data_IF_327853175684
#
_entry.id   IF_327853175684
#
_cell.length_a   1.000
_cell.length_b   1.000
_cell.length_c   1.000
_cell.angle_alpha   90.00
_cell.angle_beta   90.00
_cell.angle_gamma   90.00
#
_symmetry.space_group_name_H-M   'P 1'
#
loop_
_entity.id
_entity.type
_entity.pdbx_description
1 polymer ?
#
# COMPACT_ATOMS: atom_id res chain seq x y z
N UNK A 1 4.72 1.96 -21.39
CA UNK A 1 5.46 1.07 -20.30
C UNK A 1 5.09 -0.77 -19.99
N UNK A 2 6.09 -0.97 -20.48
CA UNK A 2 5.59 -2.64 -21.38
C UNK A 2 6.30 -3.25 -19.72
N UNK A 3 5.75 -4.41 -19.54
CA UNK A 3 5.84 -5.28 -18.33
C UNK A 3 5.68 -6.66 -18.80
N UNK A 4 6.45 -7.61 -18.48
CA UNK A 4 6.25 -9.61 -18.98
C UNK A 4 4.71 -9.58 -18.29
N UNK A 5 4.78 -9.18 -17.49
CA UNK A 5 2.93 -10.20 -17.05
C UNK A 5 1.78 -9.01 -16.90
N UNK A 6 0.40 -9.65 -17.49
CA UNK A 6 -0.60 -9.13 -17.21
C UNK A 6 -1.27 -8.77 -15.87
N UNK A 7 -0.53 -9.78 -14.49
CA UNK A 7 -0.46 -9.65 -13.49
C UNK A 7 0.15 -8.45 -12.84
N UNK A 8 1.03 -8.22 -13.39
CA UNK A 8 1.85 -6.67 -13.05
C UNK A 8 0.85 -5.60 -13.38
N UNK A 9 0.26 -5.49 -13.98
CA UNK A 9 -1.16 -4.38 -14.68
C UNK A 9 -1.56 -4.43 -13.88
N UNK A 10 -2.42 -5.16 -13.44
CA UNK A 10 -3.80 -5.21 -12.61
C UNK A 10 -3.82 -5.16 -11.34
N UNK A 11 -2.25 -5.45 -10.17
CA UNK A 11 -1.68 -5.53 -9.18
C UNK A 11 -1.26 -3.84 -9.01
N UNK A 12 -0.65 -3.20 -10.29
CA UNK A 12 -1.04 -1.62 -9.97
C UNK A 12 -1.87 -1.22 -10.20
N UNK A 13 -3.22 -1.12 -10.94
CA UNK A 13 -4.32 -0.74 -10.98
C UNK A 13 -5.22 -0.61 -9.97
N UNK A 14 -4.68 -1.88 -9.26
CA UNK A 14 -5.14 -1.84 -7.76
C UNK A 14 -4.80 -0.88 -6.64
N UNK A 15 -3.39 -1.56 -7.02
CA UNK A 15 -2.56 -0.59 -5.66
C UNK A 15 -2.73 0.90 -5.76
N UNK A 16 -2.74 1.01 -7.62
CA UNK A 16 -3.15 2.65 -7.75
C UNK A 16 -4.46 3.32 -7.70
N UNK A 17 -5.65 2.95 -7.55
CA UNK A 17 -6.86 2.79 -6.96
C UNK A 17 -6.66 2.95 -5.30
N UNK A 18 -5.97 1.96 -4.67
CA UNK A 18 -5.94 2.43 -3.22
C UNK A 18 -5.21 3.74 -2.99
N UNK A 19 -4.11 3.82 -3.69
CA UNK A 19 -3.32 4.91 -3.55
C UNK A 19 -4.11 6.21 -3.53
N UNK A 20 -4.66 6.41 -4.62
CA UNK A 20 -5.32 7.50 -4.93
C UNK A 20 -6.66 7.90 -4.04
N UNK A 21 -7.16 6.43 -3.22
CA UNK A 21 -8.55 6.47 -2.63
C UNK A 21 -7.91 7.47 -0.96
N UNK A 22 -6.50 6.71 -0.36
CA UNK A 22 -5.87 7.33 0.37
C UNK A 22 -5.11 8.34 0.47
N UNK A 23 -4.78 9.15 -0.85
CA UNK A 23 -4.56 10.42 -1.29
C UNK A 23 -6.07 11.26 -1.09
N UNK A 24 -6.93 10.95 -1.33
CA UNK A 24 -7.87 11.94 -1.60
C UNK A 24 -8.57 11.81 -0.07
N UNK A 25 -8.84 11.01 0.71
CA UNK A 25 -8.91 10.88 1.97
C UNK A 25 -8.06 11.63 3.09
N UNK A 26 -6.85 11.54 2.93
CA UNK A 26 -5.78 12.21 3.22
C UNK A 26 -5.61 13.98 3.34
N UNK A 27 -5.85 14.58 1.89
CA UNK A 27 -6.31 15.58 2.02
C UNK A 27 -7.46 16.34 2.19
N UNK A 28 -8.42 15.88 1.92
CA UNK A 28 -10.23 15.90 2.18
C UNK A 28 -10.22 15.79 3.84
N UNK A 29 -9.82 15.07 4.45
CA UNK A 29 -9.66 14.73 6.00
C UNK A 29 -8.73 14.46 6.54
N UNK A 30 -7.52 15.43 7.06
CA UNK A 30 -6.38 14.88 7.71
C UNK A 30 -6.85 14.60 9.37
N UNK A 31 -7.49 15.00 9.65
CA UNK A 31 -7.88 14.93 11.24
C UNK A 31 -8.57 13.84 10.99
N UNK A 32 -8.86 13.00 10.44
CA UNK A 32 -10.02 11.93 10.37
C UNK A 32 -8.59 10.37 10.51
N UNK A 33 -7.95 11.39 9.79
CA UNK A 33 -6.61 10.35 10.02
C UNK A 33 -5.49 10.32 11.54
N UNK A 34 -5.67 11.41 11.57
CA UNK A 34 -5.43 11.34 13.23
C UNK A 34 -6.53 10.79 14.18
N UNK A 35 -7.56 10.88 13.93
CA UNK A 35 -8.61 10.13 15.09
C UNK A 35 -8.18 8.70 14.41
N UNK A 36 -8.21 7.95 13.57
CA UNK A 36 -8.04 6.68 13.27
C UNK A 36 -6.88 6.22 13.63
N UNK A 37 -5.73 6.53 13.76
CA UNK A 37 -4.60 6.32 14.38
C UNK A 37 -4.53 6.47 15.79
N UNK A 38 -5.24 7.46 16.82
CA UNK A 38 -6.33 7.15 18.17
C UNK A 38 -6.82 6.35 18.93
N UNK A 39 -7.29 5.82 17.92
CA UNK A 39 -8.59 4.61 17.73
C UNK A 39 -7.33 3.15 17.69
N UNK A 40 -6.53 2.88 16.87
CA UNK A 40 -6.01 2.28 16.63
C UNK A 40 -5.11 2.22 18.00
N UNK A 41 -4.27 3.00 18.29
CA UNK A 41 -3.66 3.12 19.38
C UNK A 41 -4.15 2.29 20.87
N UNK A 42 -5.35 2.84 21.35
CA UNK A 42 -6.21 2.66 21.98
C UNK A 42 -6.72 1.26 22.24
N UNK A 43 -6.85 0.16 21.16
CA UNK A 43 -7.80 -0.95 20.95
C UNK A 43 -6.30 -1.71 19.91
N UNK A 44 -5.77 -2.83 21.14
CA UNK A 44 -4.63 -3.49 20.97
C UNK A 44 -5.56 -4.79 19.69
N UNK A 45 -6.98 -5.27 19.55
CA UNK A 45 -7.56 -5.85 18.98
C UNK A 45 -8.07 -4.99 17.28
N UNK A 46 -8.23 -3.72 17.53
CA UNK A 46 -8.09 -3.33 15.72
C UNK A 46 -6.61 -3.65 15.01
N UNK A 47 -5.62 -2.72 15.95
CA UNK A 47 -4.41 -3.24 15.65
C UNK A 47 -3.94 -4.24 15.50
N UNK A 48 -4.48 -5.73 15.80
CA UNK A 48 -4.21 -6.80 15.68
C UNK A 48 -5.05 -7.75 14.37
N UNK A 49 -6.46 -6.60 13.87
CA UNK A 49 -6.74 -7.23 13.22
C UNK A 49 -6.39 -6.03 11.64
N UNK A 50 -5.80 -5.18 11.45
CA UNK A 50 -5.60 -4.45 10.63
C UNK A 50 -4.48 -4.83 10.43
N UNK A 51 -3.23 -5.49 11.13
CA UNK A 51 -1.73 -6.05 11.24
C UNK A 51 -2.71 -7.34 10.36
N UNK A 52 -3.45 -8.48 10.72
CA UNK A 52 -3.74 -9.79 9.97
C UNK A 52 -4.29 -8.96 8.26
N UNK A 53 -4.97 -8.21 8.16
CA UNK A 53 -5.43 -8.06 6.67
C UNK A 53 -4.22 -7.63 6.25
N UNK A 54 -3.52 -6.90 6.61
CA UNK A 54 -2.59 -6.43 5.69
C UNK A 54 -1.01 -7.33 5.09
N UNK A 55 -1.37 -7.97 6.34
CA UNK A 55 -0.69 -9.26 6.56
C UNK A 55 -0.83 -10.41 5.81
N UNK A 56 -2.08 -10.67 5.16
CA UNK A 56 -2.87 -11.63 4.54
C UNK A 56 -2.56 -10.93 3.17
N UNK A 57 -3.24 -9.96 2.96
CA UNK A 57 -3.33 -9.40 1.24
C UNK A 57 -2.04 -9.29 0.73
N UNK A 58 -0.58 -9.05 1.64
CA UNK A 58 0.75 -8.67 1.51
C UNK A 58 1.49 -10.22 1.06
N UNK A 59 0.98 -11.20 1.98
CA UNK A 59 1.60 -12.24 1.45
C UNK A 59 0.82 -13.14 0.39
N UNK A 60 -0.56 -12.68 -0.07
CA UNK A 60 -0.99 -12.77 -1.36
C UNK A 60 -0.39 -12.61 -2.29
N UNK A 61 0.05 -11.02 -2.32
CA UNK A 61 0.64 -10.60 -3.45
C UNK A 61 1.60 -10.92 -3.43
N UNK A 62 2.77 -11.15 -2.15
CA UNK A 62 4.24 -12.07 -2.93
C UNK A 62 3.92 -13.46 -2.74
N UNK A 63 2.67 -14.19 -2.95
CA UNK A 63 3.24 -15.39 -3.49
C UNK A 63 2.98 -15.57 -4.95
N UNK A 64 1.79 -15.18 -5.26
CA UNK A 64 1.42 -14.79 -7.01
C UNK A 64 2.11 -13.65 -7.70
N UNK A 65 3.15 -13.16 -6.94
CA UNK A 65 3.29 -11.85 -7.45
C UNK A 65 5.17 -11.80 -7.31
N UNK A 66 6.14 -12.48 -7.95
CA UNK A 66 7.42 -12.11 -7.67
C UNK A 66 8.11 -12.07 -8.80
N UNK A 67 8.11 -10.58 -9.48
CA UNK A 67 8.75 -10.11 -10.76
C UNK A 67 9.64 -9.18 -10.58
N UNK A 68 10.93 -9.09 -10.94
CA UNK A 68 11.71 -7.95 -10.80
C UNK A 68 12.57 -7.65 -12.26
N UNK A 69 11.22 -7.78 -13.26
CA UNK A 69 11.52 -7.87 -14.78
C UNK A 69 11.83 -6.35 -15.27
N UNK A 70 10.85 -5.72 -14.34
CA UNK A 70 10.56 -4.32 -15.23
C UNK A 70 10.52 -3.37 -14.48
N UNK A 71 10.62 -2.17 -14.38
CA UNK A 71 10.14 -1.04 -12.87
C UNK A 71 9.12 -1.17 -12.52
N UNK A 72 8.60 -1.70 -13.45
CA UNK A 72 6.86 -1.41 -12.52
C UNK A 72 6.15 -2.74 -12.06
N UNK A 73 6.76 -3.78 -11.81
CA UNK A 73 6.70 -5.20 -11.78
C UNK A 73 7.49 -5.30 -10.37
N UNK A 74 8.90 -4.37 -10.45
CA UNK A 74 9.57 -4.38 -8.88
C UNK A 74 8.89 -3.33 -7.97
N UNK A 75 8.14 -2.29 -8.51
CA UNK A 75 6.95 -1.53 -7.36
C UNK A 75 6.02 -2.14 -7.22
N UNK A 76 5.56 -2.90 -7.97
CA UNK A 76 4.36 -3.68 -7.45
C UNK A 76 4.74 -5.13 -6.35
N UNK A 77 5.77 -5.39 -6.63
CA UNK A 77 6.93 -6.77 -5.47
C UNK A 77 6.69 -6.18 -4.49
N UNK A 78 7.53 -5.09 -4.76
CA UNK A 78 8.05 -3.50 -3.23
C UNK A 78 6.98 -4.04 -2.65
N UNK A 79 5.62 -2.94 -3.20
CA UNK A 79 4.44 -3.04 -2.37
C UNK A 79 3.80 -4.22 -1.38
N UNK A 80 3.75 -5.14 -2.17
CA UNK A 80 3.85 -6.29 -1.57
C UNK A 80 4.21 -6.91 -0.30
N UNK A 81 5.85 -6.66 -0.66
CA UNK A 81 6.82 -7.05 0.55
C UNK A 81 6.19 -6.01 1.77
N UNK A 82 6.24 -4.63 1.34
CA UNK A 82 5.65 -3.69 2.09
C UNK A 82 4.82 -4.03 3.05
N UNK A 83 3.59 -4.01 2.21
CA UNK A 83 2.74 -4.67 3.31
C UNK A 83 2.40 -6.09 4.01
N UNK A 84 3.21 -6.81 3.52
CA UNK A 84 3.44 -8.11 4.13
C UNK A 84 4.56 -7.76 5.72
N UNK A 85 5.50 -7.21 5.37
CA UNK A 85 6.52 -7.01 6.61
C UNK A 85 5.22 -6.11 7.32
N UNK A 86 4.43 -4.98 6.86
CA UNK A 86 3.97 -3.86 7.71
C UNK A 86 2.80 -4.69 8.67
N UNK A 87 2.18 -5.82 8.13
CA UNK A 87 0.71 -6.51 8.65
C UNK A 87 1.84 -7.06 9.92
N UNK A 88 3.04 -8.18 9.59
CA UNK A 88 3.51 -9.48 10.49
C UNK A 88 4.26 -8.36 11.43
N UNK A 89 5.13 -6.96 11.61
CA UNK A 89 5.30 -6.33 12.42
C UNK A 89 4.18 -5.57 13.51
N UNK A 90 2.99 -5.34 12.59
CA UNK A 90 1.96 -5.43 13.56
C UNK A 90 0.87 -5.99 14.38
N UNK A 91 1.54 -7.13 13.62
CA UNK A 91 1.01 -8.58 15.02
C UNK A 91 1.82 -8.94 16.06
N UNK A 92 3.19 -9.31 15.83
CA UNK A 92 4.20 -9.34 16.45
C UNK A 92 4.48 -8.48 17.39
N UNK A 93 4.96 -6.97 17.09
CA UNK A 93 5.23 -6.10 17.41
C UNK A 93 4.80 -4.82 16.83
N UNK A 94 3.85 -4.12 17.61
CA UNK A 94 3.33 -2.90 16.87
C UNK A 94 3.77 -1.98 17.52
N UNK A 95 4.66 -1.98 18.61
CA UNK A 95 5.36 -0.37 19.32
C UNK A 95 5.85 0.50 17.92
N UNK A 96 6.97 -0.35 17.61
CA UNK A 96 7.69 0.66 16.44
C UNK A 96 7.23 1.15 15.63
N UNK A 97 5.87 0.38 14.78
CA UNK A 97 4.99 0.86 13.88
C UNK A 97 4.35 1.79 13.98
N UNK A 98 3.86 1.81 15.13
CA UNK A 98 2.62 3.14 16.01
C UNK A 98 3.80 4.10 16.13
N UNK A 99 4.93 4.43 16.86
CA UNK A 99 5.14 5.25 17.08
C UNK A 99 5.79 6.15 15.75
N UNK A 100 6.24 4.91 14.51
CA UNK A 100 6.62 5.76 12.99
C UNK A 100 4.80 6.67 12.22
N UNK A 101 4.01 5.29 12.78
CA UNK A 101 2.43 5.87 12.41
C UNK A 101 2.13 7.87 12.88
N UNK A 102 2.39 7.43 14.36
CA UNK A 102 2.05 8.81 15.05
C UNK A 102 3.07 10.05 14.45
N UNK A 103 4.30 9.93 13.97
CA UNK A 103 5.18 10.68 13.65
C UNK A 103 4.88 11.15 12.42
N UNK A 104 4.43 10.06 11.27
CA UNK A 104 3.87 10.40 10.18
C UNK A 104 2.80 11.48 10.48
N UNK A 105 1.83 11.65 10.82
CA UNK A 105 0.57 12.36 10.80
C UNK A 105 1.26 13.63 11.13
N UNK A 106 2.06 14.34 11.68
CA UNK A 106 3.19 15.43 11.56
C UNK A 106 2.81 15.78 9.50
N UNK A 107 3.01 14.88 8.99
CA UNK A 107 3.21 15.19 7.36
C UNK A 107 1.62 14.62 6.33
N UNK A 108 0.62 14.49 7.08
CA UNK A 108 -0.28 13.55 6.73
C UNK A 108 -0.75 14.16 5.14
N UNK A 109 -0.86 15.90 5.15
CA UNK A 109 -0.81 16.47 3.83
C UNK A 109 0.14 15.62 2.66
N UNK A 110 1.26 15.69 2.93
CA UNK A 110 2.57 15.60 2.28
C UNK A 110 2.45 14.03 1.75
N UNK A 111 2.43 13.41 2.58
CA UNK A 111 2.03 11.57 2.38
C UNK A 111 0.22 11.64 1.49
N UNK A 112 -0.58 12.32 1.78
CA UNK A 112 -1.20 12.19 0.85
C UNK A 112 -1.41 12.68 -0.67
N UNK A 113 -0.38 13.91 -0.34
CA UNK A 113 0.02 14.04 -2.16
C UNK A 113 1.13 12.92 -2.61
N UNK A 114 1.66 12.55 -2.07
CA UNK A 114 2.92 11.65 -2.74
C UNK A 114 1.84 10.37 -2.94
N UNK A 115 0.92 9.86 -1.88
CA UNK A 115 -0.09 8.74 -2.58
C UNK A 115 -0.79 8.69 -3.78
N UNK A 116 -1.54 10.54 -3.71
CA UNK A 116 -2.11 10.40 -5.00
C UNK A 116 -1.56 10.76 -6.36
N UNK A 117 -0.29 11.27 -6.50
CA UNK A 117 0.47 11.07 -7.04
C UNK A 117 1.21 10.02 -7.35
N UNK A 118 1.46 9.14 -6.69
CA UNK A 118 1.97 7.31 -6.92
C UNK A 118 1.13 6.78 -7.67
N UNK A 119 -0.37 6.82 -6.52
CA UNK A 119 -1.58 6.11 -7.16
C UNK A 119 -2.33 6.34 -8.39
N UNK A 120 -2.32 7.22 -9.23
CA UNK A 120 -2.34 8.02 -10.61
C UNK A 120 -1.29 7.30 -11.28
N UNK A 121 -0.46 7.76 -11.12
CA UNK A 121 0.92 7.06 -11.83
C UNK A 121 0.23 5.28 -12.38
N UNK A 122 0.52 4.75 -10.78
CA UNK A 122 0.59 3.77 -10.90
C UNK A 122 -1.00 3.13 -11.69
N UNK A 123 -2.24 3.57 -11.26
CA UNK A 123 -3.38 3.19 -12.62
C UNK A 123 -3.09 3.80 -13.58
N UNK A 124 -3.09 4.42 -14.23
CA UNK A 124 -2.65 4.85 -15.45
C UNK A 124 -1.23 4.13 -16.01
N UNK A 125 -0.70 3.37 -15.70
CA UNK A 125 0.56 2.73 -15.96
C UNK A 125 -0.07 1.01 -16.22
N UNK A 126 -1.39 1.00 -14.94
CA UNK A 126 -2.03 -0.19 -15.15
C UNK A 126 -2.84 -0.50 -16.38
N UNK A 127 -3.77 0.89 -16.99
CA UNK A 127 -4.59 0.78 -17.61
C UNK A 127 -3.86 0.63 -19.40
N UNK A 128 -2.87 1.62 -18.85
CA UNK A 128 -2.24 1.61 -20.65
C UNK A 128 -0.66 1.04 -20.90
N UNK A 129 -0.69 0.22 -19.67
CA UNK A 129 0.64 -0.75 -20.11
C UNK A 129 -0.02 -1.87 -20.91
N UNK A 130 1.08 -2.57 -21.51
CA UNK A 130 1.45 -3.56 -22.86
C UNK A 130 2.31 -4.52 -21.70
N UNK A 131 1.50 -6.01 -21.91
CA UNK A 131 2.13 -7.28 -21.70
C UNK A 131 2.18 -7.59 -23.13
N UNK A 132 4.04 -8.00 -22.52
CA UNK A 132 4.57 -8.87 -23.60
C UNK A 132 4.30 -10.75 -23.45
N UNK A 133 4.01 -10.89 -22.12
CA UNK A 133 3.87 -12.72 -21.71
C UNK A 133 2.11 -12.80 -21.48
N UNK A 134 1.44 -12.92 -21.40
CA UNK A 134 0.28 -13.10 -21.09
C UNK A 134 0.15 -14.51 -19.79
N UNK A 135 1.01 -14.64 -19.27
CA UNK A 135 1.07 -15.58 -18.01
C UNK A 135 1.11 -14.70 -16.39
#
# INVERSE_FOLDING_TARGET
MDTISILTLRLAEAIGLYLILIGISGLASPQRWRGAMEELDRSPGLTLITGLVAFALGATIVMVHRAFADPLSVIVTLAGYVALIKGALLIAVPAPLMKVGRWSLRFTRAWAVFALILGLLLFYAGLTGRATVLV
#
